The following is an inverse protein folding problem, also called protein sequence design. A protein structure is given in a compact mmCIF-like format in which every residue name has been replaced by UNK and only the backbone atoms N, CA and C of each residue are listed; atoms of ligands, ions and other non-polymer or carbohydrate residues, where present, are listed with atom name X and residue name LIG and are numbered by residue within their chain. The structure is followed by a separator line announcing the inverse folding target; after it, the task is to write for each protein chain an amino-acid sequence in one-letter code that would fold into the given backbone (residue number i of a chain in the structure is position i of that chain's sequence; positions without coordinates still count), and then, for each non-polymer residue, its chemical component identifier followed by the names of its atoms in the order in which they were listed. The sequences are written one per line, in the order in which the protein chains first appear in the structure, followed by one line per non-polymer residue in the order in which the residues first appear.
data_IF_982142549215
#
_entry.id   IF_982142549215
#
_cell.length_a   1.000
_cell.length_b   1.000
_cell.length_c   1.000
_cell.angle_alpha   90.00
_cell.angle_beta   90.00
_cell.angle_gamma   90.00
#
_symmetry.space_group_name_H-M   'P 1'
#
loop_
_entity.id
_entity.type
_entity.pdbx_description
1 polymer ?
#
# COMPACT_ATOMS: atom_id res chain seq x y z
N UNK A 1 -16.67 60.26 -53.76
CA UNK A 1 -18.02 59.66 -53.76
C UNK A 1 -17.84 58.70 -54.98
N UNK A 2 -17.88 57.73 -55.21
CA UNK A 2 -17.65 56.86 -54.23
C UNK A 2 -18.35 55.29 -55.14
N UNK A 3 -17.69 53.78 -55.14
CA UNK A 3 -18.80 52.77 -55.46
C UNK A 3 -17.77 52.09 -55.65
N UNK A 4 -17.13 50.68 -55.12
CA UNK A 4 -17.55 49.22 -54.59
C UNK A 4 -17.74 48.52 -55.97
N UNK A 5 -16.93 47.30 -55.38
CA UNK A 5 -17.04 45.64 -55.32
C UNK A 5 -15.46 45.36 -54.63
N UNK A 6 -15.77 44.92 -53.69
CA UNK A 6 -15.85 42.98 -53.30
C UNK A 6 -14.95 42.21 -54.14
N UNK A 7 -14.28 41.65 -53.30
CA UNK A 7 -13.14 40.77 -53.94
C UNK A 7 -13.24 39.62 -52.57
N UNK A 8 -13.13 38.32 -53.42
CA UNK A 8 -13.42 37.31 -52.56
C UNK A 8 -12.29 36.31 -52.64
N UNK A 9 -12.02 35.72 -51.29
CA UNK A 9 -11.50 34.48 -51.01
C UNK A 9 -10.85 33.60 -51.88
N UNK A 10 -9.46 32.90 -51.72
CA UNK A 10 -9.36 31.81 -51.41
C UNK A 10 -9.02 31.26 -52.90
N UNK A 11 -8.23 29.99 -52.64
CA UNK A 11 -7.32 29.46 -52.42
C UNK A 11 -6.29 28.29 -53.44
N UNK A 12 -4.60 28.08 -52.34
CA UNK A 12 -4.07 27.11 -53.50
C UNK A 12 -2.54 27.49 -52.50
N UNK A 13 -1.78 26.28 -52.31
CA UNK A 13 -2.16 24.58 -52.10
C UNK A 13 -1.19 23.82 -51.54
N UNK A 14 -1.14 23.09 -50.68
CA UNK A 14 0.23 22.09 -50.35
C UNK A 14 1.33 23.16 -49.17
N UNK A 15 1.32 21.96 -47.84
CA UNK A 15 1.17 20.11 -48.36
C UNK A 15 1.73 20.36 -46.52
N UNK A 16 0.91 19.83 -45.70
CA UNK A 16 0.89 19.23 -44.16
C UNK A 16 0.60 17.35 -43.89
N UNK A 17 1.62 16.53 -43.65
CA UNK A 17 1.83 15.33 -43.86
C UNK A 17 0.39 14.86 -42.68
N UNK A 18 -0.37 13.85 -43.70
CA UNK A 18 -1.49 13.36 -42.14
C UNK A 18 -0.90 12.40 -41.47
N UNK A 19 -1.28 12.75 -40.09
CA UNK A 19 -1.25 12.10 -38.52
C UNK A 19 -1.89 10.74 -38.85
N UNK A 20 -1.54 10.05 -39.41
CA UNK A 20 -2.08 8.42 -39.50
C UNK A 20 -2.29 7.87 -37.51
N UNK A 21 -3.09 8.31 -36.94
CA UNK A 21 -3.03 8.32 -35.84
C UNK A 21 -3.86 6.66 -35.79
N UNK A 22 -3.29 5.42 -35.88
CA UNK A 22 -3.96 4.00 -35.72
C UNK A 22 -3.78 3.66 -34.35
N UNK A 23 -4.95 4.08 -33.65
CA UNK A 23 -5.27 3.90 -32.22
C UNK A 23 -5.98 2.86 -32.37
N UNK A 24 -4.90 1.44 -32.18
CA UNK A 24 -5.59 -0.13 -32.11
C UNK A 24 -5.70 -0.36 -30.68
N UNK A 25 -7.52 0.01 -30.72
CA UNK A 25 -7.67 -0.37 -29.30
C UNK A 25 -7.46 -2.02 -29.33
N UNK A 26 -6.44 -2.15 -27.93
CA UNK A 26 -6.65 -3.61 -27.56
C UNK A 26 -7.70 -4.00 -26.49
N UNK A 27 -8.64 -4.56 -27.22
CA UNK A 27 -9.45 -4.91 -26.65
C UNK A 27 -9.02 -6.14 -25.95
N UNK A 28 -9.45 -6.19 -24.28
CA UNK A 28 -9.02 -7.30 -23.04
C UNK A 28 -9.64 -8.61 -24.08
N UNK A 29 -9.62 -9.72 -24.27
CA UNK A 29 -9.78 -11.35 -24.47
C UNK A 29 -11.20 -11.37 -23.14
N UNK A 30 -12.21 -11.61 -23.61
CA UNK A 30 -12.89 -12.63 -22.71
C UNK A 30 -12.52 -13.76 -22.35
N UNK A 31 -11.07 -13.89 -21.62
CA UNK A 31 -11.43 -15.63 -21.47
C UNK A 31 -12.17 -15.49 -19.89
N UNK A 32 -12.61 -16.63 -19.91
CA UNK A 32 -13.50 -17.37 -18.35
C UNK A 32 -12.39 -18.10 -17.97
N UNK A 33 -11.27 -16.81 -17.17
CA UNK A 33 -10.16 -17.88 -16.77
C UNK A 33 -11.09 -17.77 -15.01
N UNK A 34 -11.26 -18.77 -14.22
CA UNK A 34 -11.83 -19.53 -12.81
C UNK A 34 -11.01 -18.27 -12.09
N UNK A 35 -11.80 -17.25 -11.07
CA UNK A 35 -11.19 -16.90 -10.18
C UNK A 35 -10.23 -16.77 -9.46
N UNK A 36 -9.28 -17.83 -9.66
CA UNK A 36 -7.80 -18.30 -8.90
C UNK A 36 -6.62 -17.53 -8.95
N UNK A 37 -6.74 -16.59 -10.19
CA UNK A 37 -5.96 -15.58 -10.57
C UNK A 37 -5.73 -14.70 -9.26
N UNK A 38 -6.43 -13.77 -8.98
CA UNK A 38 -6.71 -12.89 -7.96
C UNK A 38 -5.76 -13.29 -6.60
N UNK A 39 -6.18 -14.40 -6.39
CA UNK A 39 -5.73 -14.81 -4.94
C UNK A 39 -4.14 -15.14 -4.86
N UNK A 40 -3.48 -15.81 -5.88
CA UNK A 40 -1.97 -15.66 -5.40
C UNK A 40 -1.50 -14.11 -5.96
N UNK A 41 -1.64 -13.41 -6.19
CA UNK A 41 -1.33 -12.39 -6.39
C UNK A 41 -2.48 -11.23 -5.30
N UNK A 42 -2.89 -11.63 -4.05
CA UNK A 42 -2.94 -10.49 -3.26
C UNK A 42 -3.54 -9.47 -3.61
N UNK A 43 -4.42 -8.98 -4.84
CA UNK A 43 -4.59 -8.04 -5.38
C UNK A 43 -6.23 -8.00 -5.12
N UNK A 44 -6.75 -7.04 -4.70
CA UNK A 44 -8.34 -6.38 -4.76
C UNK A 44 -8.76 -4.88 -5.21
N UNK A 45 -9.96 -5.27 -5.56
CA UNK A 45 -10.56 -4.13 -6.50
C UNK A 45 -10.61 -2.82 -5.19
N UNK A 46 -10.56 -1.56 -5.92
CA UNK A 46 -10.61 -0.33 -5.29
C UNK A 46 -11.50 0.66 -5.87
N UNK A 47 -11.45 1.78 -5.49
CA UNK A 47 -12.06 2.88 -6.42
C UNK A 47 -11.22 2.94 -7.75
N UNK A 48 -9.88 2.88 -7.51
CA UNK A 48 -8.48 3.58 -8.19
C UNK A 48 -8.21 1.86 -9.33
N UNK A 49 -8.86 0.77 -9.34
CA UNK A 49 -7.98 -0.43 -9.81
C UNK A 49 -7.12 -0.91 -9.04
N UNK A 50 -6.65 -2.14 -9.02
CA UNK A 50 -6.17 -3.31 -8.57
C UNK A 50 -5.59 -2.63 -7.32
N UNK A 51 -5.25 -3.18 -5.97
CA UNK A 51 -4.35 -3.03 -4.96
C UNK A 51 -4.02 -3.95 -3.97
N UNK A 52 -3.47 -3.22 -2.99
CA UNK A 52 -3.49 -4.37 -2.03
C UNK A 52 -2.80 -3.83 -0.67
N UNK A 53 -2.23 -4.65 0.36
CA UNK A 53 -1.71 -3.79 1.86
C UNK A 53 -0.86 -4.64 2.24
N UNK A 54 0.35 -3.72 1.94
CA UNK A 54 1.42 -4.57 2.88
C UNK A 54 1.44 -4.22 4.26
N UNK A 55 1.08 -5.02 5.08
CA UNK A 55 1.62 -5.16 6.69
C UNK A 55 2.37 -5.39 6.74
N UNK A 56 3.39 -4.86 8.08
CA UNK A 56 4.70 -4.96 8.74
C UNK A 56 4.40 -4.91 10.01
N UNK A 57 4.95 -5.96 10.96
CA UNK A 57 5.71 -5.67 12.15
C UNK A 57 6.80 -5.18 12.47
N UNK A 58 7.42 -4.58 13.39
CA UNK A 58 8.72 -3.70 13.03
C UNK A 58 9.24 -3.36 15.18
N UNK A 59 10.03 -3.74 15.33
CA UNK A 59 10.52 -3.38 16.63
C UNK A 59 10.46 -1.70 17.34
N UNK A 60 10.99 -1.58 18.31
CA UNK A 60 10.63 -0.31 19.04
C UNK A 60 11.99 0.75 18.22
N UNK A 61 12.66 0.49 17.54
CA UNK A 61 13.78 1.30 17.15
C UNK A 61 13.42 1.75 15.23
N UNK A 62 12.41 0.67 14.68
CA UNK A 62 11.93 0.87 13.37
C UNK A 62 12.21 -0.36 12.54
N UNK A 63 12.93 -1.29 13.14
CA UNK A 63 13.69 -2.41 12.06
C UNK A 63 12.38 -3.50 11.61
N UNK A 64 12.30 -3.79 10.74
CA UNK A 64 11.37 -4.95 9.99
C UNK A 64 11.34 -5.67 10.77
N UNK A 65 10.36 -6.80 11.03
CA UNK A 65 10.29 -7.71 11.39
C UNK A 65 9.69 -9.32 10.95
N UNK A 66 8.55 -8.78 10.70
CA UNK A 66 7.96 -9.27 9.47
C UNK A 66 7.12 -8.80 8.56
N UNK A 67 6.06 -9.18 7.59
CA UNK A 67 5.27 -8.65 6.82
C UNK A 67 4.65 -9.82 6.48
N UNK A 68 3.12 -9.07 6.45
CA UNK A 68 2.06 -9.85 5.52
C UNK A 68 1.50 -9.37 4.38
N UNK A 69 0.61 -9.76 3.49
CA UNK A 69 0.08 -8.93 2.40
C UNK A 69 -1.25 -9.54 1.85
N UNK A 70 -2.14 -8.95 2.12
CA UNK A 70 -3.29 -9.10 1.67
C UNK A 70 -4.39 -8.10 0.62
N UNK A 71 -5.35 -8.40 0.61
CA UNK A 71 -5.95 -7.80 -1.13
C UNK A 71 -6.27 -6.51 -0.61
N UNK A 72 -6.06 -5.18 -1.49
CA UNK A 72 -6.56 -4.04 -1.47
C UNK A 72 -7.45 -3.50 -0.03
N UNK A 73 -8.59 -4.49 -0.31
CA UNK A 73 -10.14 -4.20 0.46
C UNK A 73 -10.33 -4.61 1.54
N UNK A 74 -8.75 -5.66 1.83
CA UNK A 74 -8.93 -6.52 3.24
C UNK A 74 -8.77 -5.78 4.45
N UNK A 75 -9.33 -5.68 5.68
CA UNK A 75 -9.54 -4.53 6.42
C UNK A 75 -8.44 -4.86 7.35
N UNK A 76 -7.77 -3.96 8.15
CA UNK A 76 -6.34 -4.16 8.29
C UNK A 76 -5.96 -4.86 9.60
N UNK A 77 -7.40 -5.13 10.32
CA UNK A 77 -7.29 -5.90 11.86
C UNK A 77 -7.16 -7.37 11.28
N UNK A 78 -7.53 -7.93 9.63
CA UNK A 78 -7.29 -8.69 9.17
C UNK A 78 -5.82 -9.99 9.64
N UNK A 79 -5.28 -8.76 9.00
CA UNK A 79 -3.76 -8.91 9.13
C UNK A 79 -2.80 -9.06 10.54
N UNK A 80 -3.52 -9.04 11.70
CA UNK A 80 -3.02 -9.09 12.99
C UNK A 80 -2.54 -10.47 13.62
N UNK A 81 -3.58 -11.32 13.26
CA UNK A 81 -3.24 -12.86 13.17
C UNK A 81 -2.21 -14.06 12.89
N UNK A 82 -1.69 -13.06 11.25
CA UNK A 82 -0.63 -13.50 11.12
C UNK A 82 0.88 -12.60 11.15
N UNK A 83 0.85 -11.57 12.64
CA UNK A 83 1.73 -10.79 12.49
C UNK A 83 1.88 -11.12 13.91
N UNK A 84 1.23 -11.34 14.83
CA UNK A 84 1.20 -11.02 16.13
C UNK A 84 2.16 -12.35 16.42
N UNK A 85 2.12 -13.11 16.15
CA UNK A 85 2.94 -14.74 16.62
C UNK A 85 4.51 -14.68 16.45
N UNK A 86 4.89 -13.66 15.33
CA UNK A 86 6.17 -13.57 14.82
C UNK A 86 7.34 -13.55 15.55
N UNK A 87 7.35 -12.67 16.62
CA UNK A 87 8.17 -12.14 17.37
C UNK A 87 8.76 -13.16 18.00
N UNK A 88 9.88 -13.35 18.82
CA UNK A 88 9.88 -14.43 19.68
C UNK A 88 10.13 -14.06 20.86
N UNK A 89 10.38 -12.55 21.03
CA UNK A 89 9.84 -12.20 22.50
C UNK A 89 8.59 -11.27 22.60
N UNK A 90 7.61 -11.01 23.43
CA UNK A 90 6.62 -10.62 23.59
C UNK A 90 6.68 -9.45 24.27
N UNK A 91 6.61 -8.37 23.13
CA UNK A 91 6.15 -6.75 23.63
C UNK A 91 5.44 -6.14 24.91
N UNK A 92 6.12 -5.10 25.34
CA UNK A 92 5.29 -4.43 26.80
C UNK A 92 4.29 -3.98 26.31
N UNK A 93 4.15 -3.32 24.82
CA UNK A 93 3.13 -2.11 24.20
C UNK A 93 2.90 -3.03 22.63
N UNK A 94 2.24 -2.57 21.90
CA UNK A 94 1.65 -2.80 20.51
C UNK A 94 1.17 -1.61 19.98
N UNK A 95 1.82 -0.66 19.20
CA UNK A 95 0.96 0.86 18.74
C UNK A 95 0.75 0.07 17.05
N UNK A 96 -0.56 0.10 16.98
CA UNK A 96 -1.57 0.18 15.32
C UNK A 96 -1.80 1.36 15.18
N UNK A 97 -2.50 1.21 14.19
CA UNK A 97 -3.35 2.18 13.09
C UNK A 97 -4.59 1.86 13.74
N UNK A 98 -5.69 3.17 13.68
CA UNK A 98 -6.95 3.31 14.14
C UNK A 98 -7.78 1.95 13.13
N UNK A 99 -6.79 1.51 12.04
CA UNK A 99 -7.26 0.36 11.49
C UNK A 99 -7.51 -0.97 12.13
N UNK A 100 -6.70 -1.13 13.12
CA UNK A 100 -6.67 -1.95 13.42
C UNK A 100 -7.20 -2.34 14.96
N UNK A 101 -7.61 -1.50 15.32
CA UNK A 101 -9.14 -1.30 16.36
C UNK A 101 -10.18 -2.07 16.14
N UNK A 102 -10.32 -3.05 16.91
CA UNK A 102 -11.02 -4.59 16.90
C UNK A 102 -11.43 -4.98 18.27
N UNK A 103 -12.31 -5.30 18.64
CA UNK A 103 -12.41 -5.59 20.39
C UNK A 103 -11.29 -7.01 20.49
N UNK A 104 -12.21 -7.95 19.89
CA UNK A 104 -11.20 -9.40 19.38
C UNK A 104 -9.31 -8.62 19.56
N UNK A 105 -8.87 -8.15 18.97
CA UNK A 105 -7.39 -7.74 19.04
C UNK A 105 -7.19 -7.32 20.26
N UNK A 106 -7.71 -6.13 21.31
CA UNK A 106 -7.65 -5.56 22.59
C UNK A 106 -8.14 -6.75 23.22
N UNK A 107 -9.11 -7.26 22.96
CA UNK A 107 -8.71 -8.64 24.38
C UNK A 107 -7.81 -9.96 24.08
N UNK A 108 -6.94 -9.98 22.62
CA UNK A 108 -6.01 -10.80 22.53
C UNK A 108 -4.66 -10.36 23.05
N UNK A 109 -4.73 -9.19 23.24
CA UNK A 109 -3.50 -8.22 23.42
C UNK A 109 -3.07 -8.22 25.46
N UNK A 110 -4.92 -7.73 25.95
CA UNK A 110 -4.66 -8.08 26.69
C UNK A 110 -4.51 -9.15 27.79
N UNK A 111 -4.97 -10.36 27.11
CA UNK A 111 -4.75 -12.03 27.32
C UNK A 111 -3.28 -11.73 27.15
N UNK A 112 -2.59 -11.43 26.61
CA UNK A 112 -0.91 -11.98 25.99
C UNK A 112 -0.16 -10.64 27.04
N UNK A 113 -0.80 -10.09 28.09
CA UNK A 113 -0.33 -8.75 28.90
C UNK A 113 0.62 -7.80 28.02
N UNK A 114 -0.16 -7.55 26.75
CA UNK A 114 0.67 -6.87 25.85
C UNK A 114 -0.48 -4.92 25.86
N UNK A 115 0.54 -4.01 25.99
CA UNK A 115 -0.14 -2.76 26.43
C UNK A 115 -1.19 -2.26 24.76
N UNK A 116 -2.14 -2.42 24.67
CA UNK A 116 -2.92 -1.48 23.38
C UNK A 116 -2.73 -0.42 23.37
N UNK A 117 -1.84 0.18 22.40
CA UNK A 117 -1.43 1.54 21.82
C UNK A 117 -1.83 1.67 20.52
N UNK A 118 -3.59 1.57 20.64
CA UNK A 118 -4.28 2.04 18.87
C UNK A 118 -5.69 2.52 19.53
N UNK A 119 -5.01 3.77 18.44
CA UNK A 119 -6.62 5.00 18.83
C UNK A 119 -7.68 4.10 18.67
N UNK A 120 -8.81 4.62 19.13
CA UNK A 120 -10.15 3.60 19.13
C UNK A 120 -10.68 4.39 17.30
N UNK A 121 -11.58 3.93 16.98
CA UNK A 121 -12.59 4.00 15.77
C UNK A 121 -13.44 5.21 15.98
N UNK A 122 -13.90 6.14 14.84
CA UNK A 122 -14.74 7.42 15.23
C UNK A 122 -15.98 7.27 15.53
N UNK A 123 -16.63 5.64 15.01
CA UNK A 123 -17.89 5.28 15.23
C UNK A 123 -18.37 3.96 16.30
N UNK A 124 -16.89 3.95 17.29
CA UNK A 124 -16.70 2.89 18.04
C UNK A 124 -17.78 4.10 19.73
N UNK A 125 -18.89 2.88 20.31
CA UNK A 125 -18.88 4.02 21.31
C UNK A 125 -18.76 4.01 22.83
N UNK A 126 -17.89 3.25 23.27
CA UNK A 126 -17.35 3.58 24.19
C UNK A 126 -15.63 3.87 23.83
N UNK A 127 -15.39 5.41 24.11
CA UNK A 127 -13.87 5.83 24.11
C UNK A 127 -13.07 5.17 24.31
N UNK A 128 -12.36 4.83 23.95
CA UNK A 128 -10.39 4.43 24.33
C UNK A 128 -9.53 5.44 24.22
N UNK A 129 -9.46 5.80 25.62
CA UNK A 129 -7.77 6.55 25.87
C UNK A 129 -6.70 5.12 25.29
N UNK A 130 -6.11 6.13 24.72
CA UNK A 130 -4.46 5.76 24.48
C UNK A 130 -3.32 6.38 24.92
N UNK A 131 -2.47 5.65 24.91
CA UNK A 131 -0.70 7.02 25.25
C UNK A 131 -0.80 7.29 23.75
N UNK A 132 -0.82 8.72 23.44
CA UNK A 132 -0.57 9.66 23.11
C UNK A 132 0.98 9.96 22.16
N UNK A 133 1.81 10.05 23.54
CA UNK A 133 3.38 10.02 23.29
C UNK A 133 3.87 9.15 23.22
N UNK A 134 3.23 7.78 23.19
CA UNK A 134 3.99 6.57 22.79
C UNK A 134 3.19 6.11 21.33
N UNK A 135 2.31 6.62 21.52
CA UNK A 135 1.33 6.30 19.70
C UNK A 135 2.58 7.44 18.76
N UNK A 136 3.03 8.45 18.83
CA UNK A 136 4.01 9.38 18.17
C UNK A 136 5.09 8.04 17.76
N UNK A 137 5.53 7.37 18.18
CA UNK A 137 6.59 6.78 17.96
C UNK A 137 6.36 5.57 16.68
N UNK A 138 5.44 5.16 16.43
CA UNK A 138 4.45 5.04 14.96
C UNK A 138 5.52 5.90 13.83
N UNK A 139 5.99 7.44 14.18
CA UNK A 139 6.57 8.00 12.99
C UNK A 139 8.04 7.04 12.46
N UNK A 140 8.13 5.78 13.36
CA UNK A 140 9.07 4.98 12.98
C UNK A 140 9.24 4.10 11.76
N UNK A 141 7.68 3.49 12.00
CA UNK A 141 7.26 3.07 10.79
C UNK A 141 7.02 3.30 9.37
N UNK A 142 6.35 4.80 9.52
CA UNK A 142 6.38 5.40 8.51
C UNK A 142 7.65 5.69 7.93
N UNK A 143 8.71 5.94 8.32
CA UNK A 143 10.33 6.05 8.28
C UNK A 143 10.65 4.86 7.40
N UNK A 144 10.39 3.72 8.22
CA UNK A 144 10.98 2.69 7.56
C UNK A 144 10.02 2.02 6.24
N UNK A 145 8.94 2.43 6.10
CA UNK A 145 8.43 1.88 5.01
C UNK A 145 9.07 3.46 3.89
N UNK A 146 9.06 4.70 4.28
CA UNK A 146 9.60 5.30 3.23
C UNK A 146 10.86 4.85 2.56
N UNK A 147 11.83 4.31 3.67
CA UNK A 147 13.08 3.78 3.04
C UNK A 147 13.15 2.63 2.07
N UNK A 148 11.74 1.83 2.55
CA UNK A 148 11.43 0.43 1.64
C UNK A 148 10.80 0.94 0.40
N UNK A 149 10.17 2.17 0.29
CA UNK A 149 9.71 2.65 -0.95
C UNK A 149 10.84 3.33 -1.75
N UNK A 150 12.07 3.42 -1.67
CA UNK A 150 13.06 4.30 -2.12
C UNK A 150 13.21 3.07 -3.45
N UNK A 151 13.29 1.78 -3.32
CA UNK A 151 12.83 0.91 -4.28
C UNK A 151 11.59 1.36 -5.04
N UNK A 152 11.98 1.56 -6.23
CA UNK A 152 10.57 1.82 -6.86
C UNK A 152 9.49 0.47 -7.70
N UNK A 153 10.44 -0.60 -7.78
CA UNK A 153 9.64 -1.66 -7.38
C UNK A 153 8.36 -1.91 -6.47
N UNK A 154 8.96 -1.76 -5.63
CA UNK A 154 7.88 -1.87 -4.19
C UNK A 154 7.07 -0.70 -4.49
N UNK A 155 8.00 0.30 -4.21
CA UNK A 155 6.51 1.43 -4.29
C UNK A 155 5.35 1.61 -5.13
N UNK A 156 6.02 0.97 -6.29
CA UNK A 156 4.71 1.08 -7.07
C UNK A 156 3.96 -0.25 -7.78
N UNK A 157 4.58 -1.28 -6.96
CA UNK A 157 3.97 -2.70 -6.85
C UNK A 157 4.46 -2.91 -8.30
N UNK A 158 5.87 -3.30 -9.00
CA UNK A 158 6.02 -3.86 -9.96
C UNK A 158 5.24 -5.30 -10.35
N UNK A 159 5.75 -6.29 -9.27
CA UNK A 159 5.56 -7.67 -9.45
C UNK A 159 4.11 -7.79 -8.99
N UNK A 160 3.29 -8.52 -9.98
CA UNK A 160 2.10 -8.65 -9.61
C UNK A 160 1.39 -9.84 -8.87
N UNK A 161 2.72 -11.02 -8.86
CA UNK A 161 2.74 -12.42 -7.71
C UNK A 161 2.87 -11.48 -6.57
N UNK A 162 1.91 -12.24 -5.65
CA UNK A 162 2.43 -11.90 -4.30
C UNK A 162 3.28 -12.71 -3.68
N UNK A 163 3.77 -13.65 -3.75
CA UNK A 163 5.94 -13.74 -3.73
C UNK A 163 6.61 -13.44 -3.95
N UNK A 164 6.75 -12.92 -5.74
CA UNK A 164 7.69 -12.28 -5.72
C UNK A 164 7.74 -10.84 -5.43
N UNK A 165 6.65 -10.24 -5.14
CA UNK A 165 6.60 -8.69 -4.42
C UNK A 165 7.09 -8.66 -2.81
N UNK A 166 6.49 -9.95 -2.17
CA UNK A 166 7.10 -10.16 -0.67
C UNK A 166 8.93 -10.18 -0.70
N UNK A 167 9.14 -11.05 -1.76
CA UNK A 167 10.22 -11.06 -1.95
C UNK A 167 11.56 -10.15 -2.20
N UNK A 168 10.58 -9.12 -2.74
CA UNK A 168 11.78 -8.21 -3.18
C UNK A 168 11.44 -7.05 -1.78
N UNK A 169 10.13 -7.45 -1.15
CA UNK A 169 10.42 -6.62 0.15
C UNK A 169 11.28 -6.78 1.54
N UNK A 170 11.38 -8.59 1.17
CA UNK A 170 12.75 -8.88 2.26
C UNK A 170 13.49 -8.55 1.56
N UNK A 171 14.09 -8.51 0.35
CA UNK A 171 15.67 -8.00 -0.01
C UNK A 171 15.64 -6.65 0.36
N UNK A 172 14.65 -5.59 0.48
CA UNK A 172 14.87 -4.01 0.37
C UNK A 172 14.93 -4.27 2.07
N UNK A 173 14.37 -4.84 2.84
CA UNK A 173 14.22 -5.04 4.57
C UNK A 173 15.90 -6.03 4.82
N UNK A 174 16.01 -6.58 4.40
CA UNK A 174 17.62 -7.25 4.26
C UNK A 174 18.86 -6.35 4.59
N UNK A 175 18.60 -5.22 3.74
CA UNK A 175 19.08 -4.03 3.38
C UNK A 175 19.01 -2.73 4.05
N UNK A 176 18.38 -3.29 4.47
CA UNK A 176 17.12 -1.85 5.63
C UNK A 176 18.06 -2.20 6.79
N UNK A 177 18.34 -3.84 7.29
CA UNK A 177 19.01 -4.06 8.47
C UNK A 177 20.48 -3.94 8.87
N UNK A 178 21.49 -4.16 7.30
CA UNK A 178 22.59 -4.18 7.21
C UNK A 178 23.02 -2.95 8.00
N UNK A 179 22.15 -1.97 8.12
CA UNK A 179 22.75 -0.45 8.00
C UNK A 179 22.76 -0.09 9.50
N UNK A 180 21.69 -1.35 10.36
CA UNK A 180 22.06 -1.20 12.01
C UNK A 180 22.93 -1.98 12.84
N UNK A 181 23.67 -3.22 11.54
CA UNK A 181 24.29 -3.97 11.96
C UNK A 181 26.20 -3.76 12.49
N UNK A 182 26.07 -2.80 11.45
CA UNK A 182 27.60 -2.06 10.87
C UNK A 182 27.58 -0.34 11.96
N UNK A 183 26.61 -0.16 12.70
CA UNK A 183 26.50 0.95 13.28
C UNK A 183 26.49 0.47 14.45
N UNK A 184 26.42 -0.54 14.95
CA UNK A 184 26.53 -0.99 16.35
C UNK A 184 27.78 -1.45 16.76
#
# INVERSE_FOLDING_TARGET
MGERRRDARRDHGGQRPLQHRQHHSSRPRLGSGRKRGTHRRALGRSRGGFTSKLHCLADALGRPLAFHLTVGEAADCKAYDALIDLPERAPDALLADKGYDADAIRADLARRKIKAVIPGRSNRRVKIEHDRTLYRQRNRIERMFGHLKINRAIATRYDQLANSFLGMVHLASARYWLKFVHAS
#
